data_IF_872800919279
#
_entry.id   IF_872800919279
#
_cell.length_a   1.000
_cell.length_b   1.000
_cell.length_c   1.000
_cell.angle_alpha   90.00
_cell.angle_beta   90.00
_cell.angle_gamma   90.00
#
_symmetry.space_group_name_H-M   'P 1'
#
loop_
_entity.id
_entity.type
_entity.pdbx_description
1 polymer ?
#
# COMPACT_ATOMS: atom_id res chain seq x y z
N UNK A 1 -2.81 -0.28 -24.86
CA UNK A 1 -3.91 -1.26 -24.11
C UNK A 1 -4.71 -0.67 -23.15
N UNK A 2 -6.19 -0.58 -23.48
CA UNK A 2 -7.21 0.33 -23.03
C UNK A 2 -7.36 0.26 -21.44
N UNK A 3 -6.80 1.59 -20.55
CA UNK A 3 -6.91 1.52 -19.21
C UNK A 3 -8.10 1.40 -18.83
N UNK A 4 -8.78 0.26 -17.85
CA UNK A 4 -10.70 -0.26 -17.32
C UNK A 4 -10.88 0.90 -16.49
N UNK A 5 -11.64 1.81 -16.69
CA UNK A 5 -12.60 2.46 -15.00
C UNK A 5 -13.47 1.67 -14.62
N UNK A 6 -13.16 1.71 -13.32
CA UNK A 6 -13.72 0.78 -12.11
C UNK A 6 -14.64 2.18 -11.50
N UNK A 7 -15.95 1.81 -11.49
CA UNK A 7 -16.91 2.23 -10.75
C UNK A 7 -17.64 1.67 -9.68
N UNK A 8 -17.24 0.01 -9.29
CA UNK A 8 -18.09 -0.78 -8.83
C UNK A 8 -16.62 -1.95 -8.28
N UNK A 9 -17.26 -2.53 -6.75
CA UNK A 9 -16.85 -3.40 -6.02
C UNK A 9 -16.26 -4.58 -7.06
N UNK A 10 -17.68 -5.03 -7.45
CA UNK A 10 -18.54 -5.93 -8.47
C UNK A 10 -17.02 -5.91 -9.70
N UNK A 11 -17.02 -5.30 -10.17
CA UNK A 11 -16.43 -5.16 -11.76
C UNK A 11 -14.88 -5.26 -11.37
N UNK A 12 -14.39 -4.69 -10.49
CA UNK A 12 -12.47 -4.93 -9.77
C UNK A 12 -12.44 -6.76 -9.17
N UNK A 13 -13.44 -7.41 -8.59
CA UNK A 13 -13.66 -8.68 -8.42
C UNK A 13 -13.78 -9.26 -9.80
N UNK A 14 -14.62 -9.34 -10.27
CA UNK A 14 -14.59 -10.11 -12.02
C UNK A 14 -13.43 -9.88 -12.39
N UNK A 15 -12.45 -8.65 -12.69
CA UNK A 15 -11.59 -8.39 -13.27
C UNK A 15 -10.02 -9.32 -12.32
N UNK A 16 -10.02 -9.32 -11.38
CA UNK A 16 -9.26 -10.00 -10.59
C UNK A 16 -8.86 -11.21 -10.04
N UNK A 17 -10.96 -12.06 -10.42
CA UNK A 17 -10.60 -13.65 -10.78
C UNK A 17 -10.60 -14.19 -12.04
N UNK A 18 -10.69 -13.19 -12.91
CA UNK A 18 -10.12 -13.29 -14.65
C UNK A 18 -8.48 -13.86 -14.80
N UNK A 19 -7.83 -12.76 -13.82
CA UNK A 19 -6.27 -12.42 -13.88
C UNK A 19 -5.69 -12.32 -12.33
N UNK A 20 -6.04 -13.43 -11.64
CA UNK A 20 -5.37 -13.81 -10.49
C UNK A 20 -3.84 -13.73 -10.41
N UNK A 21 -3.07 -14.17 -11.55
CA UNK A 21 -1.58 -13.77 -11.52
C UNK A 21 -1.08 -12.75 -11.98
N UNK A 22 -1.57 -11.82 -12.43
CA UNK A 22 -0.99 -10.23 -13.12
C UNK A 22 -1.43 -9.61 -11.66
N UNK A 23 -0.78 -8.41 -11.94
CA UNK A 23 -0.61 -7.31 -11.14
C UNK A 23 -1.18 -6.27 -11.38
N UNK A 24 -1.76 -5.87 -10.61
CA UNK A 24 -2.91 -4.93 -11.74
C UNK A 24 -2.80 -3.48 -10.19
N UNK A 25 -2.18 -2.79 -10.96
CA UNK A 25 -2.07 -1.23 -10.05
C UNK A 25 -3.55 -0.56 -9.91
N UNK A 26 -4.09 0.02 -9.14
CA UNK A 26 -5.28 0.96 -8.92
C UNK A 26 -5.03 1.81 -8.46
N UNK A 27 -5.00 2.85 -9.33
CA UNK A 27 -5.16 4.47 -8.93
C UNK A 27 -6.81 4.99 -8.96
N UNK A 28 -6.53 6.15 -8.07
CA UNK A 28 -7.50 6.75 -8.10
C UNK A 28 -7.61 8.08 -9.40
N UNK A 29 -8.56 9.14 -9.18
CA UNK A 29 -8.48 9.74 -10.53
C UNK A 29 -7.82 11.19 -10.18
N UNK A 30 -6.53 11.20 -10.38
CA UNK A 30 -5.58 11.88 -10.28
C UNK A 30 -5.37 12.38 -11.76
N UNK A 31 -5.31 13.99 -11.98
CA UNK A 31 -5.15 14.15 -13.17
C UNK A 31 -3.26 14.36 -13.54
N UNK A 32 -2.50 14.51 -12.45
CA UNK A 32 -1.40 14.65 -12.78
C UNK A 32 -0.17 13.55 -12.74
N UNK A 33 -0.78 12.31 -12.57
CA UNK A 33 -0.31 10.92 -12.97
C UNK A 33 -1.22 10.44 -13.75
N UNK A 34 -1.94 10.87 -14.43
CA UNK A 34 -3.11 10.28 -15.49
C UNK A 34 -2.00 10.00 -16.83
N UNK A 35 -0.69 10.89 -17.57
CA UNK A 35 -0.04 10.93 -18.43
C UNK A 35 0.99 9.79 -18.18
N UNK A 36 1.35 9.73 -17.16
CA UNK A 36 2.14 8.40 -16.48
C UNK A 36 1.98 7.36 -16.61
N UNK A 37 0.84 7.31 -15.76
CA UNK A 37 -0.12 5.98 -15.80
C UNK A 37 -0.69 5.73 -17.56
N UNK A 38 -0.77 6.47 -18.49
CA UNK A 38 -0.52 5.91 -19.74
C UNK A 38 0.27 4.98 -20.38
N UNK A 39 1.29 6.00 -19.92
CA UNK A 39 2.85 5.67 -20.63
C UNK A 39 3.26 3.93 -19.90
N UNK A 40 3.04 4.22 -18.70
CA UNK A 40 3.38 2.46 -18.20
C UNK A 40 2.23 1.93 -18.80
N UNK A 41 0.93 1.70 -18.95
CA UNK A 41 0.23 1.12 -19.01
C UNK A 41 0.59 0.75 -20.87
N UNK A 42 1.26 1.60 -21.49
CA UNK A 42 1.87 1.38 -23.17
C UNK A 42 2.63 0.56 -22.71
N UNK A 43 3.86 0.35 -21.93
CA UNK A 43 5.33 -0.08 -21.46
C UNK A 43 5.17 -1.44 -21.14
N UNK A 44 3.87 -0.92 -19.99
CA UNK A 44 3.87 -3.08 -19.10
C UNK A 44 2.64 -3.89 -19.48
N UNK A 45 2.88 -4.22 -20.83
CA UNK A 45 1.72 -5.01 -21.85
C UNK A 45 1.13 -6.39 -20.64
N UNK A 46 1.85 -7.02 -19.54
CA UNK A 46 1.73 -8.21 -18.72
C UNK A 46 0.74 -7.62 -17.61
N UNK A 47 0.34 -6.55 -17.34
CA UNK A 47 -0.49 -6.23 -16.13
C UNK A 47 -1.15 -5.17 -16.60
N UNK A 48 -2.64 -5.41 -15.54
CA UNK A 48 -3.62 -5.21 -15.59
C UNK A 48 -3.89 -3.46 -15.05
N UNK A 49 -3.91 -2.70 -15.83
CA UNK A 49 -4.26 -1.28 -15.62
C UNK A 49 -5.21 -0.60 -14.96
N UNK A 50 -5.98 -0.25 -14.28
CA UNK A 50 -7.30 -0.08 -13.42
C UNK A 50 -7.05 1.43 -12.76
N UNK A 51 -8.20 2.14 -13.54
CA UNK A 51 -8.56 3.57 -12.85
C UNK A 51 -10.32 3.18 -12.05
N UNK A 52 -9.77 3.49 -10.39
CA UNK A 52 -10.60 3.67 -9.68
C UNK A 52 -10.96 4.97 -9.84
N UNK A 53 -12.60 5.60 -9.76
CA UNK A 53 -13.42 6.88 -9.37
C UNK A 53 -13.45 6.66 -7.93
N UNK A 54 -12.44 7.53 -7.09
CA UNK A 54 -12.71 7.42 -5.30
C UNK A 54 -14.45 8.09 -4.89
N UNK A 55 -15.07 8.81 -6.20
CA UNK A 55 -15.94 9.40 -5.79
C UNK A 55 -17.24 8.50 -5.82
N UNK A 56 -17.12 7.62 -7.24
CA UNK A 56 -18.27 6.38 -7.52
C UNK A 56 -18.34 5.26 -6.85
N UNK A 57 -16.39 5.00 -6.99
CA UNK A 57 -16.55 3.44 -6.19
C UNK A 57 -15.83 4.22 -4.24
N UNK A 58 -16.69 4.41 -3.98
CA UNK A 58 -16.17 4.59 -1.89
C UNK A 58 -16.05 3.59 -0.89
N UNK A 59 -16.70 2.15 -1.78
CA UNK A 59 -16.61 1.28 -1.01
C UNK A 59 -15.33 0.25 -1.72
N UNK A 60 -14.69 0.69 -2.24
CA UNK A 60 -13.23 -0.16 -2.83
C UNK A 60 -12.48 0.94 -2.31
N UNK A 61 -12.71 2.21 -1.91
CA UNK A 61 -11.65 3.39 -1.49
C UNK A 61 -11.57 2.70 -0.15
N UNK A 62 -12.67 2.66 0.85
CA UNK A 62 -12.40 2.21 2.18
C UNK A 62 -12.56 0.78 2.02
N UNK A 63 -12.75 0.04 1.29
CA UNK A 63 -11.73 -0.91 1.87
C UNK A 63 -10.40 -1.41 1.38
N UNK A 64 -9.95 -0.56 0.66
CA UNK A 64 -8.67 -0.50 0.31
C UNK A 64 -7.74 0.33 1.31
N UNK A 65 -8.78 0.99 2.12
CA UNK A 65 -8.09 2.21 3.44
C UNK A 65 -7.73 3.67 2.16
N UNK A 66 -7.76 4.03 1.01
CA UNK A 66 -7.56 5.01 0.22
C UNK A 66 -7.71 6.00 0.85
N UNK A 67 -6.99 7.03 1.72
CA UNK A 67 -6.98 8.34 2.54
C UNK A 67 -6.52 9.49 1.61
N UNK A 68 -5.08 9.58 1.42
CA UNK A 68 -4.91 10.60 -0.12
C UNK A 68 -4.76 10.09 -1.37
N UNK A 69 -4.86 11.15 -2.36
CA UNK A 69 -4.47 10.92 -3.72
C UNK A 69 -3.67 11.60 -4.23
N UNK A 70 -2.59 11.07 -5.05
CA UNK A 70 -2.46 9.79 -5.61
C UNK A 70 -2.61 8.73 -5.12
N UNK A 71 -3.11 7.43 -4.73
CA UNK A 71 -2.88 6.17 -4.30
C UNK A 71 -2.80 5.24 -5.38
N UNK A 72 -1.50 4.36 -5.10
CA UNK A 72 -1.79 3.46 -6.45
C UNK A 72 -1.40 1.81 -5.27
N UNK A 73 -2.71 1.12 -5.17
CA UNK A 73 -2.33 -0.46 -4.93
C UNK A 73 -2.26 -1.51 -5.97
N UNK A 74 -1.21 -2.00 -5.93
CA UNK A 74 -0.89 -3.27 -6.59
C UNK A 74 -1.46 -4.67 -5.83
N UNK A 75 -2.40 -5.29 -6.70
CA UNK A 75 -3.19 -6.25 -6.50
C UNK A 75 -2.59 -7.44 -7.36
N UNK A 76 -2.16 -8.79 -7.11
CA UNK A 76 -2.27 -10.19 -7.52
C UNK A 76 -3.60 -10.82 -7.08
N UNK A 77 -4.36 -10.92 -8.23
CA UNK A 77 -5.50 -11.73 -7.57
C UNK A 77 -6.10 -10.71 -6.62
N UNK A 78 -6.40 -11.69 -5.74
CA UNK A 78 -7.61 -10.95 -4.67
C UNK A 78 -6.84 -10.54 -3.22
N UNK A 79 -5.53 -10.59 -3.35
CA UNK A 79 -4.36 -9.91 -2.07
C UNK A 79 -3.87 -9.14 -2.98
N UNK A 80 -3.63 -7.95 -1.74
CA UNK A 80 -3.09 -6.41 -1.77
C UNK A 80 -1.39 -6.91 -2.04
N UNK A 81 -0.50 -6.73 -2.75
CA UNK A 81 1.11 -7.08 -2.24
C UNK A 81 1.43 -5.54 -1.96
N UNK A 82 1.09 -4.80 -2.66
CA UNK A 82 1.52 -3.38 -1.82
C UNK A 82 0.53 -1.92 -2.24
N UNK A 83 1.09 -1.36 -1.56
CA UNK A 83 0.55 0.40 -1.62
C UNK A 83 1.35 1.81 -1.78
N UNK A 84 1.51 2.22 -2.76
CA UNK A 84 2.44 4.08 -2.55
C UNK A 84 0.92 4.65 -2.44
N UNK A 85 1.52 5.40 -1.37
CA UNK A 85 0.03 6.73 -1.16
C UNK A 85 1.20 8.02 -1.31
N UNK A 86 0.59 8.93 -1.92
CA UNK A 86 1.33 10.31 -2.81
C UNK A 86 1.77 10.24 -3.72
N UNK A 87 2.14 11.52 -4.39
CA UNK A 87 2.56 12.13 -5.75
C UNK A 87 4.20 12.29 -5.25
N UNK A 88 5.31 11.60 -4.55
CA UNK A 88 6.12 11.73 -4.17
C UNK A 88 7.11 11.25 -6.00
N UNK A 89 7.45 12.32 -7.14
CA UNK A 89 8.08 11.51 -8.25
C UNK A 89 9.97 11.61 -8.04
N UNK A 90 10.10 11.73 -6.32
CA UNK A 90 11.88 11.60 -6.04
C UNK A 90 12.12 10.55 -5.71
N UNK A 91 12.29 9.64 -7.19
CA UNK A 91 13.18 9.12 -7.10
C UNK A 91 14.13 9.67 -8.19
N UNK A 92 14.16 11.46 -7.58
CA UNK A 92 15.23 11.91 -8.20
C UNK A 92 16.31 12.51 -7.39
N UNK A 93 17.34 12.18 -7.59
CA UNK A 93 18.88 11.91 -7.68
C UNK A 93 18.87 13.16 -6.65
N UNK A 94 19.11 12.91 -5.78
CA UNK A 94 20.30 13.90 -5.10
C UNK A 94 20.33 15.36 -4.71
N UNK A 95 19.59 15.57 -4.27
CA UNK A 95 19.43 16.97 -3.40
C UNK A 95 17.83 16.77 -1.96
N UNK A 96 17.90 16.43 -0.84
CA UNK A 96 17.29 16.88 0.49
C UNK A 96 17.40 18.37 0.63
N UNK A 97 16.73 19.31 -0.54
CA UNK A 97 16.50 20.57 0.40
C UNK A 97 16.59 20.33 1.72
N UNK A 98 17.75 19.75 2.77
CA UNK A 98 17.28 20.23 4.18
C UNK A 98 17.72 21.85 4.45
N UNK A 99 17.18 22.83 3.46
CA UNK A 99 16.92 24.04 4.00
C UNK A 99 15.44 24.48 5.28
N UNK A 100 16.34 23.54 6.33
CA UNK A 100 15.45 23.68 7.48
C UNK A 100 15.20 25.45 7.24
N UNK A 101 13.86 25.55 7.38
CA UNK A 101 13.45 26.93 7.45
C UNK A 101 14.06 28.01 8.65
N UNK A 102 15.28 28.43 8.23
CA UNK A 102 15.85 29.07 9.43
C UNK A 102 15.48 30.39 8.83
N UNK A 103 13.77 30.56 9.74
CA UNK A 103 13.23 31.79 10.04
C UNK A 103 13.20 32.13 11.52
N UNK A 104 13.85 32.35 12.22
CA UNK A 104 14.09 32.75 13.48
C UNK A 104 12.31 33.16 14.40
N UNK A 105 11.41 32.75 13.96
CA UNK A 105 10.16 32.86 14.72
C UNK A 105 9.78 32.52 16.11
N UNK A 106 9.19 33.28 16.70
CA UNK A 106 9.16 33.09 18.46
C UNK A 106 8.41 31.97 18.75
N UNK A 107 9.23 31.08 19.83
CA UNK A 107 8.33 30.11 20.34
C UNK A 107 7.00 31.01 21.57
N UNK A 108 6.11 30.24 21.67
CA UNK A 108 5.19 30.22 22.74
C UNK A 108 4.65 28.75 22.65
N UNK A 109 4.55 28.40 24.08
CA UNK A 109 4.39 27.19 24.67
C UNK A 109 5.50 25.98 25.30
N UNK A 110 6.58 26.23 25.49
CA UNK A 110 7.61 25.45 26.20
C UNK A 110 7.03 24.92 26.81
N UNK A 111 6.91 23.32 26.90
CA UNK A 111 6.67 22.19 28.13
C UNK A 111 8.07 21.24 27.69
N UNK A 112 9.28 21.36 27.99
CA UNK A 112 10.26 20.07 27.72
C UNK A 112 10.30 19.46 28.21
N UNK A 113 10.81 18.24 27.95
CA UNK A 113 11.30 16.82 27.81
C UNK A 113 10.65 15.53 28.45
N UNK A 114 11.22 14.62 27.83
CA UNK A 114 12.25 14.53 26.90
C UNK A 114 11.86 12.87 26.42
N UNK A 115 12.59 12.90 25.05
CA UNK A 115 12.54 11.21 24.23
C UNK A 115 12.33 10.17 25.08
N UNK A 116 11.76 9.62 24.91
CA UNK A 116 12.02 7.62 25.34
C UNK A 116 10.99 7.18 24.06
N UNK A 117 12.17 6.64 23.63
CA UNK A 117 12.00 5.05 22.07
C UNK A 117 11.51 4.26 23.04
N UNK A 118 10.18 4.09 22.65
CA UNK A 118 9.64 2.22 23.06
C UNK A 118 8.06 2.39 22.34
N UNK A 119 7.77 2.43 21.14
CA UNK A 119 6.43 2.40 20.24
C UNK A 119 6.66 2.54 18.90
N UNK A 120 7.55 1.47 18.78
CA UNK A 120 8.05 1.00 17.21
C UNK A 120 8.13 -0.36 16.82
N UNK A 121 7.37 -1.18 17.84
CA UNK A 121 7.20 -2.45 18.13
C UNK A 121 5.76 -3.52 18.31
N UNK A 122 4.95 -2.54 18.77
CA UNK A 122 3.79 -2.73 18.90
C UNK A 122 2.84 -3.07 17.87
N UNK A 123 2.82 -2.19 17.00
CA UNK A 123 1.86 -2.53 15.41
C UNK A 123 2.48 -3.48 14.84
N UNK A 124 3.44 -4.11 14.58
CA UNK A 124 3.81 -5.40 13.86
C UNK A 124 3.57 -6.46 13.94
N UNK A 125 2.86 -6.64 15.05
CA UNK A 125 2.37 -7.74 15.44
C UNK A 125 0.75 -8.01 14.74
N UNK A 126 0.16 -7.32 14.16
CA UNK A 126 -0.89 -7.82 14.33
C UNK A 126 -1.63 -7.78 12.63
N UNK A 127 -0.27 -7.66 11.52
CA UNK A 127 -0.05 -7.79 10.31
C UNK A 127 1.01 -8.79 10.13
N UNK A 128 1.14 -10.07 10.95
CA UNK A 128 2.48 -10.96 10.26
C UNK A 128 1.44 -12.10 9.24
N UNK A 129 2.27 -11.96 8.54
CA UNK A 129 2.07 -13.03 7.29
C UNK A 129 1.60 -14.03 7.83
N UNK A 130 0.66 -14.87 6.79
CA UNK A 130 -0.36 -15.99 7.61
C UNK A 130 0.31 -17.57 7.51
N UNK A 131 1.92 -17.13 6.73
CA UNK A 131 2.34 -17.96 6.51
C UNK A 131 3.34 -18.43 7.99
N UNK A 132 3.21 -17.31 8.85
CA UNK A 132 4.46 -17.67 9.91
C UNK A 132 3.26 -17.81 11.08
N UNK A 133 1.89 -17.68 10.74
CA UNK A 133 1.16 -18.11 11.69
C UNK A 133 1.00 -19.78 11.54
N UNK A 134 1.16 -20.04 10.22
CA UNK A 134 1.30 -21.99 9.99
C UNK A 134 2.61 -22.25 10.42
N UNK A 135 3.59 -21.68 9.85
CA UNK A 135 5.14 -22.00 10.76
C UNK A 135 5.05 -22.05 11.96
N UNK A 136 5.05 -21.14 12.88
CA UNK A 136 4.12 -21.42 14.23
C UNK A 136 3.85 -22.13 14.49
N UNK A 137 2.77 -22.86 14.22
CA UNK A 137 1.52 -24.03 14.72
C UNK A 137 2.44 -25.43 14.52
N UNK A 138 3.52 -25.23 13.26
CA UNK A 138 3.80 -26.66 12.76
C UNK A 138 4.92 -26.86 13.85
N UNK A 139 6.29 -26.19 14.15
CA UNK A 139 6.93 -25.84 15.23
C UNK A 139 6.82 -26.26 16.51
N UNK A 140 5.45 -25.52 17.30
CA UNK A 140 4.98 -25.70 18.33
C UNK A 140 3.86 -27.31 18.27
N UNK A 141 3.51 -27.78 17.53
CA UNK A 141 2.88 -29.21 17.26
C UNK A 141 4.35 -30.37 16.88
N UNK A 142 5.46 -29.89 16.43
CA UNK A 142 6.88 -30.61 16.28
C UNK A 142 6.91 -30.89 17.89
N UNK A 143 7.40 -29.62 18.51
CA UNK A 143 7.52 -29.62 19.85
C UNK A 143 6.81 -30.28 20.94
N UNK A 144 5.53 -30.42 20.89
CA UNK A 144 4.68 -31.18 21.84
C UNK A 144 4.37 -32.26 21.48
N UNK A 145 4.93 -33.02 19.86
CA UNK A 145 4.31 -34.56 19.50
C UNK A 145 6.26 -34.54 19.96
N UNK A 146 7.38 -34.25 20.10
CA UNK A 146 8.56 -34.45 20.49
C UNK A 146 8.86 -34.35 22.15
N UNK A 147 7.87 -33.77 23.03
CA UNK A 147 7.82 -33.61 24.48
C UNK A 147 6.79 -35.16 24.78
N UNK A 148 5.88 -35.60 24.20
CA UNK A 148 5.14 -36.71 24.78
C UNK A 148 5.71 -37.57 23.94
N UNK A 149 6.77 -38.13 23.09
CA UNK A 149 7.47 -38.79 22.60
C UNK A 149 8.27 -39.50 23.78
N UNK A 150 8.68 -39.08 24.61
CA UNK A 150 9.77 -39.50 25.68
C UNK A 150 9.01 -39.61 26.66
#
# INVERSE_FOLDING_TARGET
MSITHLNSVSELNGHLSKSKDKISPLCGPCHAIAPTFESLSREYKNVNFFKCDVDAAKEVAEMYRVSAMPTFIFLKGSSKVDQVRGANPIVHATSASTSAFTGRGQTLGSGAKPLATLNKAASKVTNLDPQLRVLLGLVAGYAVFWYLSR
#
